data_IF_932033553139
#
_entry.id   IF_932033553139
#
_cell.length_a   1.000
_cell.length_b   1.000
_cell.length_c   1.000
_cell.angle_alpha   90.00
_cell.angle_beta   90.00
_cell.angle_gamma   90.00
#
_symmetry.space_group_name_H-M   'P 1'
#
loop_
_entity.id
_entity.type
_entity.pdbx_description
1 polymer ?
#
# COMPACT_ATOMS: atom_id res chain seq x y z
N UNK A 1 31.33 19.19 22.22
CA UNK A 1 31.20 17.89 22.60
C UNK A 1 29.24 17.65 22.78
N UNK A 2 28.36 17.90 23.05
CA UNK A 2 27.34 18.03 22.85
C UNK A 2 26.24 17.81 21.31
N UNK A 3 27.07 18.30 20.73
CA UNK A 3 26.68 19.26 19.45
C UNK A 3 27.16 17.61 18.53
N UNK A 4 28.59 17.11 18.93
CA UNK A 4 28.63 15.61 18.38
C UNK A 4 28.25 14.40 18.52
N UNK A 5 27.39 14.69 19.79
CA UNK A 5 26.60 13.41 20.20
C UNK A 5 24.93 13.54 19.70
N UNK A 6 25.19 14.86 19.45
CA UNK A 6 23.36 15.08 18.64
C UNK A 6 23.50 14.67 17.07
N UNK A 7 24.85 14.51 16.84
CA UNK A 7 25.04 14.45 15.35
C UNK A 7 25.50 13.08 15.17
N UNK A 8 26.14 12.33 15.68
CA UNK A 8 26.19 10.74 15.90
C UNK A 8 25.01 9.88 16.54
N UNK A 9 24.64 10.62 17.20
CA UNK A 9 22.88 9.78 17.27
C UNK A 9 22.16 10.45 15.95
N UNK A 10 22.31 11.40 15.23
CA UNK A 10 21.77 11.68 13.93
C UNK A 10 22.21 11.25 12.99
N UNK A 11 23.52 10.45 13.29
CA UNK A 11 24.12 9.78 12.14
C UNK A 11 24.05 8.12 12.30
N UNK A 12 22.94 7.78 13.33
CA UNK A 12 22.64 6.37 13.91
C UNK A 12 21.06 6.66 13.23
N UNK A 13 20.26 7.57 12.86
CA UNK A 13 19.37 8.33 12.01
C UNK A 13 19.57 8.37 10.68
N UNK A 14 20.60 7.94 10.42
CA UNK A 14 20.93 7.91 8.51
C UNK A 14 20.40 6.56 7.88
N UNK A 15 18.91 6.88 7.92
CA UNK A 15 18.21 5.81 7.02
C UNK A 15 17.02 5.42 7.28
N UNK A 16 16.55 5.74 8.15
CA UNK A 16 15.35 6.04 9.48
C UNK A 16 14.24 6.63 9.26
N UNK A 17 13.32 6.94 8.93
CA UNK A 17 12.34 7.72 8.55
C UNK A 17 12.45 8.45 10.02
N UNK A 18 12.50 9.86 9.81
CA UNK A 18 12.75 11.05 11.06
C UNK A 18 10.73 10.67 11.85
N UNK A 19 9.91 10.28 11.15
CA UNK A 19 9.08 10.30 11.91
C UNK A 19 8.69 9.11 12.76
N UNK A 20 10.09 8.13 12.70
CA UNK A 20 9.82 6.41 13.29
C UNK A 20 10.06 7.00 15.20
N UNK A 21 8.85 6.43 15.56
CA UNK A 21 9.36 6.07 17.04
C UNK A 21 10.26 6.08 17.24
N UNK A 22 10.94 6.49 18.71
CA UNK A 22 12.16 5.79 18.63
C UNK A 22 11.62 4.89 19.82
N UNK A 23 12.98 3.71 19.16
CA UNK A 23 12.80 2.22 19.79
C UNK A 23 12.56 1.89 21.35
N UNK A 24 12.42 1.16 21.98
CA UNK A 24 12.16 0.68 23.00
C UNK A 24 13.74 0.45 23.70
N UNK A 25 13.47 1.26 24.77
CA UNK A 25 15.06 1.06 25.61
C UNK A 25 15.40 -0.05 26.75
N UNK A 26 15.91 -0.85 27.16
CA UNK A 26 15.81 -1.74 28.20
C UNK A 26 16.29 -1.06 29.36
N UNK A 27 16.18 -1.58 30.49
CA UNK A 27 15.97 -1.37 31.36
C UNK A 27 17.89 -1.26 31.70
N UNK A 28 18.79 -2.01 31.26
CA UNK A 28 20.01 -1.94 31.22
C UNK A 28 20.69 -0.45 30.34
N UNK A 29 19.96 -0.59 29.45
CA UNK A 29 19.94 1.35 28.33
C UNK A 29 19.50 2.41 29.43
N UNK A 30 18.57 2.45 30.08
CA UNK A 30 18.46 3.11 31.50
C UNK A 30 19.75 3.72 32.12
N UNK A 31 19.91 2.61 32.94
CA UNK A 31 21.02 2.39 33.86
C UNK A 31 22.39 3.05 33.09
N UNK A 32 23.12 2.99 32.09
CA UNK A 32 24.12 3.26 31.05
C UNK A 32 23.55 4.18 30.85
N UNK A 33 22.30 5.52 30.55
CA UNK A 33 22.22 6.68 30.28
C UNK A 33 22.46 7.45 31.92
N UNK A 34 21.94 6.93 33.26
CA UNK A 34 22.11 7.26 34.14
C UNK A 34 23.53 7.53 34.42
N UNK A 35 24.16 6.62 34.55
CA UNK A 35 25.23 6.40 34.42
C UNK A 35 26.58 7.62 33.60
N UNK A 36 26.06 7.77 32.51
CA UNK A 36 26.47 8.60 31.64
C UNK A 36 26.56 9.89 31.76
N UNK A 37 24.91 10.33 32.17
CA UNK A 37 24.84 11.67 32.55
C UNK A 37 25.45 12.00 34.36
N UNK A 38 25.64 10.98 35.13
CA UNK A 38 26.63 11.20 36.56
C UNK A 38 28.16 11.46 36.12
N UNK A 39 28.56 10.17 35.15
CA UNK A 39 30.15 10.89 34.84
C UNK A 39 30.50 12.38 34.18
N UNK A 40 29.12 12.99 33.12
CA UNK A 40 29.12 13.85 32.62
C UNK A 40 29.66 15.18 33.76
N UNK A 41 28.64 14.98 34.68
CA UNK A 41 28.19 15.81 35.61
C UNK A 41 29.24 16.34 36.92
N UNK A 42 30.21 14.74 36.70
CA UNK A 42 31.45 14.92 37.73
C UNK A 42 32.19 14.85 37.08
N UNK A 43 32.65 14.98 35.90
CA UNK A 43 33.88 15.09 34.70
C UNK A 43 33.39 15.87 33.30
N UNK A 44 33.26 17.28 33.54
CA UNK A 44 32.24 17.90 32.74
C UNK A 44 33.52 18.07 31.41
N UNK A 45 34.72 18.30 31.93
CA UNK A 45 35.89 17.76 30.44
C UNK A 45 36.32 17.30 30.21
N UNK A 46 36.54 15.84 31.18
CA UNK A 46 36.73 14.97 30.87
C UNK A 46 36.12 14.19 29.18
N UNK A 47 36.83 13.81 28.21
CA UNK A 47 36.51 12.92 27.25
C UNK A 47 36.32 11.30 27.81
N UNK A 48 35.26 10.99 27.76
CA UNK A 48 34.66 9.13 28.11
C UNK A 48 35.12 8.16 26.98
N UNK A 49 36.44 7.28 27.33
CA UNK A 49 36.35 6.11 26.29
C UNK A 49 34.94 5.50 26.41
N UNK A 50 34.56 5.11 25.22
CA UNK A 50 33.23 4.16 25.36
C UNK A 50 33.49 3.00 25.31
N UNK A 51 34.58 2.65 25.13
CA UNK A 51 35.08 1.21 25.57
C UNK A 51 35.56 0.78 26.90
N UNK A 52 36.05 1.51 27.07
CA UNK A 52 36.39 1.45 29.02
C UNK A 52 34.93 1.73 29.86
N UNK A 53 34.42 2.72 29.64
CA UNK A 53 32.92 3.29 30.40
C UNK A 53 31.70 2.13 29.97
N UNK A 54 31.85 1.29 28.75
CA UNK A 54 30.99 0.18 28.60
C UNK A 54 31.06 -0.87 29.59
N UNK A 55 32.26 -0.97 29.63
CA UNK A 55 32.97 -2.08 30.43
C UNK A 55 32.62 -2.14 32.02
N UNK A 56 32.97 -1.07 32.32
CA UNK A 56 32.59 -0.47 34.16
C UNK A 56 30.80 -0.49 34.36
N UNK A 57 30.13 0.15 33.03
CA UNK A 57 29.24 -0.68 33.45
C UNK A 57 28.26 -1.60 33.34
N UNK A 58 28.87 -2.52 32.34
CA UNK A 58 28.56 -3.92 32.27
C UNK A 58 29.06 -4.71 33.81
N UNK A 59 29.87 -4.21 34.40
CA UNK A 59 30.37 -4.49 35.61
C UNK A 59 29.64 -4.30 36.88
N UNK A 60 29.29 -2.92 36.53
CA UNK A 60 28.93 -2.32 37.99
C UNK A 60 26.83 -2.86 37.60
N UNK A 61 26.54 -3.01 36.66
CA UNK A 61 24.98 -3.69 36.33
C UNK A 61 25.31 -4.86 36.64
N UNK A 62 25.80 -5.66 36.52
CA UNK A 62 25.90 -7.16 37.07
C UNK A 62 26.08 -6.91 39.00
N UNK A 63 26.99 -6.12 39.34
CA UNK A 63 26.92 -5.99 40.90
C UNK A 63 25.73 -5.25 41.45
N UNK A 64 25.15 -4.75 40.58
CA UNK A 64 23.45 -3.89 41.35
C UNK A 64 22.78 -4.78 41.66
N UNK A 65 22.44 -5.03 42.86
CA UNK A 65 21.02 -4.92 43.74
C UNK A 65 19.71 -5.41 42.61
N UNK A 66 19.29 -6.51 43.23
CA UNK A 66 17.90 -6.35 42.11
C UNK A 66 16.78 -5.55 42.64
N UNK A 67 17.13 -4.61 44.17
CA UNK A 67 16.21 -3.32 44.42
C UNK A 67 16.71 -2.28 43.31
N UNK A 68 17.73 -1.99 43.19
CA UNK A 68 18.28 -0.73 42.31
C UNK A 68 17.95 -1.07 40.61
N UNK A 69 17.73 -2.52 40.49
CA UNK A 69 17.42 -3.12 39.05
C UNK A 69 15.97 -2.91 38.79
N UNK A 70 15.27 -3.05 39.58
CA UNK A 70 14.08 -2.78 39.80
C UNK A 70 13.37 -0.93 39.14
N UNK A 71 14.06 -0.70 39.88
CA UNK A 71 13.72 1.30 39.28
C UNK A 71 13.63 0.81 37.91
N UNK A 72 14.99 0.44 37.58
CA UNK A 72 15.22 0.34 35.96
C UNK A 72 14.62 -0.47 34.85
N UNK A 73 13.89 -1.49 35.48
CA UNK A 73 12.80 -2.25 35.12
C UNK A 73 11.77 -1.63 34.84
N UNK A 74 11.16 -0.63 35.61
CA UNK A 74 10.04 -0.10 35.73
C UNK A 74 10.05 1.19 34.27
N UNK A 75 11.12 1.90 34.97
CA UNK A 75 11.64 2.43 33.53
C UNK A 75 11.14 1.93 32.14
N UNK A 76 11.89 0.74 31.76
CA UNK A 76 11.64 0.11 30.92
C UNK A 76 10.30 -0.85 30.75
N UNK A 77 9.63 -1.22 31.77
CA UNK A 77 7.97 -1.22 31.03
C UNK A 77 7.21 0.51 30.63
N UNK A 78 8.00 1.52 31.34
CA UNK A 78 7.17 2.49 30.89
C UNK A 78 7.54 3.07 29.34
N UNK A 79 8.66 2.62 29.18
CA UNK A 79 9.11 2.88 27.65
C UNK A 79 8.59 1.62 26.87
N UNK A 80 8.18 0.93 27.25
CA UNK A 80 7.44 -0.04 26.21
C UNK A 80 5.92 0.51 25.98
N UNK A 81 5.33 0.93 26.98
CA UNK A 81 3.81 1.61 26.77
C UNK A 81 4.13 2.54 26.09
N UNK A 82 5.01 3.27 25.58
CA UNK A 82 5.10 4.70 24.92
C UNK A 82 5.29 4.28 24.11
N UNK A 83 6.68 3.45 23.49
CA UNK A 83 6.87 2.85 22.00
C UNK A 83 5.58 2.58 21.95
N UNK A 84 4.90 1.56 22.50
CA UNK A 84 3.79 1.21 21.69
C UNK A 84 2.90 1.91 21.09
N UNK A 85 2.20 3.28 22.66
CA UNK A 85 1.19 4.00 21.56
C UNK A 85 1.79 4.72 20.44
N UNK A 86 3.36 5.28 21.02
CA UNK A 86 3.89 5.98 19.41
C UNK A 86 3.80 4.78 18.08
N UNK A 87 4.26 3.90 18.17
CA UNK A 87 3.70 2.98 17.41
C UNK A 87 2.28 2.80 16.78
N UNK A 88 1.57 2.89 17.51
CA UNK A 88 0.35 2.87 16.88
C UNK A 88 -0.75 3.70 16.43
N UNK A 89 0.19 5.15 16.32
CA UNK A 89 -0.52 6.51 15.43
C UNK A 89 0.69 6.54 14.48
N UNK A 90 1.71 5.97 14.62
CA UNK A 90 3.00 6.22 13.39
C UNK A 90 2.40 5.32 12.03
N UNK A 91 2.50 5.95 10.82
CA UNK A 91 2.11 5.58 9.58
C UNK A 91 4.03 5.09 8.86
N UNK A 92 4.17 4.26 8.98
CA UNK A 92 5.59 3.94 7.74
C UNK A 92 5.57 4.48 6.58
N UNK A 93 6.50 5.46 6.18
CA UNK A 93 6.81 5.69 4.70
C UNK A 93 6.62 4.85 3.96
N UNK A 94 6.41 5.12 2.23
CA UNK A 94 6.20 3.91 1.68
C UNK A 94 7.49 3.01 1.16
N UNK A 95 7.51 1.80 1.27
CA UNK A 95 7.99 0.95 0.80
C UNK A 95 8.61 -0.05 2.67
N UNK A 96 8.84 0.31 3.32
CA UNK A 96 8.86 -0.02 4.97
C UNK A 96 7.59 -0.88 5.33
N UNK A 97 7.54 -1.79 4.51
CA UNK A 97 6.29 -2.75 5.39
C UNK A 97 7.42 -3.05 6.75
N UNK A 98 6.89 -3.45 7.46
CA UNK A 98 7.01 -4.19 8.80
C UNK A 98 7.02 -5.50 8.23
N UNK A 99 8.48 -5.89 8.39
CA UNK A 99 8.16 -7.72 8.18
C UNK A 99 7.24 -8.11 8.77
N UNK A 100 6.12 -8.98 8.75
CA UNK A 100 5.80 -9.76 9.61
C UNK A 100 6.42 -10.69 9.52
N UNK A 101 7.26 -10.91 11.03
CA UNK A 101 7.51 -12.36 11.89
C UNK A 101 6.29 -13.42 11.70
N UNK A 102 6.47 -13.81 10.54
CA UNK A 102 5.51 -14.82 9.95
C UNK A 102 5.76 -16.34 11.56
N UNK A 103 4.75 -16.56 12.09
CA UNK A 103 5.30 -17.30 13.21
C UNK A 103 5.41 -18.94 12.65
N UNK A 104 6.13 -18.98 12.97
CA UNK A 104 7.05 -20.71 12.74
C UNK A 104 6.07 -21.68 13.19
N UNK A 105 5.49 -21.63 13.55
CA UNK A 105 4.31 -22.33 14.07
C UNK A 105 3.19 -22.21 13.57
N UNK A 106 2.71 -21.67 12.75
CA UNK A 106 1.14 -21.41 12.37
C UNK A 106 1.30 -22.35 10.92
N UNK A 107 0.00 -22.90 10.79
CA UNK A 107 0.30 -23.77 9.31
C UNK A 107 -0.53 -22.55 8.25
N UNK A 108 0.77 -23.23 7.38
CA UNK A 108 1.07 -22.27 5.97
C UNK A 108 -0.34 -22.48 5.18
N UNK A 109 -0.36 -21.11 4.78
CA UNK A 109 -1.97 -20.68 3.69
C UNK A 109 -1.89 -22.07 2.57
N UNK A 110 -3.31 -22.37 2.31
CA UNK A 110 -2.69 -23.48 1.13
C UNK A 110 -3.11 -22.35 -0.04
N UNK A 111 -1.99 -23.78 -1.33
CA UNK A 111 -2.00 -22.61 -2.57
C UNK A 111 -3.21 -22.45 -3.28
N UNK A 112 -3.37 -21.32 -3.74
CA UNK A 112 -4.52 -21.15 -4.66
C UNK A 112 -4.34 -22.08 -5.93
N UNK A 113 -5.75 -22.34 -6.71
CA UNK A 113 -5.53 -22.55 -8.20
C UNK A 113 -4.68 -22.51 -9.18
N UNK A 114 -4.02 -21.19 -8.97
CA UNK A 114 -2.84 -20.49 -9.95
C UNK A 114 -1.25 -21.41 -9.90
N UNK A 115 -1.29 -21.20 -8.26
CA UNK A 115 0.12 -21.75 -7.52
C UNK A 115 0.12 -23.10 -7.54
N UNK A 116 -1.20 -24.34 -7.69
CA UNK A 116 -0.89 -25.38 -8.23
C UNK A 116 -0.75 -25.66 -9.42
N UNK A 117 -0.96 -25.05 -10.40
CA UNK A 117 -0.98 -24.69 -11.86
C UNK A 117 0.90 -24.54 -12.05
N UNK A 118 0.79 -23.59 -11.34
CA UNK A 118 2.67 -23.27 -11.20
C UNK A 118 3.62 -23.90 -11.18
N UNK A 119 2.72 -24.73 -9.63
CA UNK A 119 3.85 -26.03 -8.73
C UNK A 119 4.21 -26.86 -10.13
N UNK A 120 3.04 -27.11 -10.95
CA UNK A 120 3.48 -28.43 -12.26
C UNK A 120 4.28 -28.10 -13.43
N UNK A 121 3.73 -26.45 -13.96
CA UNK A 121 4.55 -25.67 -15.08
C UNK A 121 5.42 -25.19 -14.58
N UNK A 122 6.07 -24.55 -13.71
CA UNK A 122 7.19 -24.28 -13.79
C UNK A 122 8.48 -24.44 -14.02
N UNK A 123 8.61 -26.58 -13.50
CA UNK A 123 9.31 -27.61 -14.46
C UNK A 123 9.34 -27.82 -15.94
N UNK A 124 8.48 -27.60 -16.29
CA UNK A 124 8.26 -27.65 -17.46
C UNK A 124 8.88 -26.68 -18.48
N UNK A 125 8.49 -25.27 -17.91
CA UNK A 125 9.09 -23.71 -18.55
C UNK A 125 10.67 -23.79 -18.05
N UNK A 126 10.77 -24.37 -16.67
CA UNK A 126 12.81 -24.24 -16.57
C UNK A 126 13.23 -25.24 -17.69
N UNK A 127 12.68 -26.18 -17.93
CA UNK A 127 13.54 -27.33 -18.64
C UNK A 127 13.24 -26.44 -20.40
N UNK A 128 12.38 -26.09 -20.75
CA UNK A 128 12.35 -25.54 -22.04
C UNK A 128 13.51 -24.18 -22.30
N UNK A 129 13.69 -23.71 -21.24
CA UNK A 129 14.24 -21.96 -21.27
C UNK A 129 15.36 -21.93 -20.00
N UNK A 130 16.11 -23.35 -19.79
CA UNK A 130 17.16 -23.09 -18.83
C UNK A 130 17.67 -21.48 -18.92
N UNK A 131 17.84 -20.55 -18.14
CA UNK A 131 18.37 -18.94 -17.74
C UNK A 131 17.45 -18.46 -17.45
N UNK A 132 16.00 -18.53 -17.58
CA UNK A 132 15.09 -17.46 -17.08
C UNK A 132 15.75 -17.38 -15.63
N UNK A 133 15.14 -16.30 -15.01
CA UNK A 133 14.91 -15.84 -13.69
C UNK A 133 13.84 -16.49 -13.34
N UNK A 134 13.76 -16.76 -12.11
CA UNK A 134 12.67 -17.28 -11.44
C UNK A 134 10.83 -16.05 -11.88
N UNK A 135 11.15 -14.67 -11.92
CA UNK A 135 10.67 -13.87 -11.77
C UNK A 135 9.97 -13.70 -13.16
N UNK A 136 10.72 -14.11 -13.84
CA UNK A 136 10.47 -14.56 -15.39
C UNK A 136 9.56 -15.55 -15.66
N UNK A 137 9.61 -16.77 -15.63
CA UNK A 137 9.59 -17.86 -15.26
C UNK A 137 7.62 -17.62 -14.64
N UNK A 138 8.01 -17.04 -13.87
CA UNK A 138 6.32 -16.53 -13.15
C UNK A 138 5.34 -15.45 -14.04
N UNK A 139 6.16 -14.56 -14.77
CA UNK A 139 5.35 -13.71 -15.76
C UNK A 139 4.82 -14.82 -16.50
N UNK A 140 5.62 -16.04 -17.34
CA UNK A 140 5.31 -16.55 -18.41
C UNK A 140 4.23 -17.49 -17.82
N UNK A 141 4.34 -17.65 -17.21
CA UNK A 141 3.26 -19.05 -15.90
C UNK A 141 1.74 -18.09 -16.06
N UNK A 142 2.15 -16.48 -15.46
CA UNK A 142 0.58 -15.80 -15.09
C UNK A 142 -0.13 -15.24 -16.68
N UNK A 143 0.63 -15.39 -18.09
CA UNK A 143 0.31 -15.03 -18.99
C UNK A 143 -0.53 -16.65 -19.28
N UNK A 144 0.07 -17.66 -19.67
CA UNK A 144 0.06 -18.62 -19.76
C UNK A 144 -1.77 -18.86 -18.54
N UNK A 145 -1.63 -19.00 -17.90
CA UNK A 145 -2.86 -19.34 -16.91
C UNK A 145 -3.92 -18.08 -17.15
N UNK A 146 -3.74 -17.22 -17.89
CA UNK A 146 -4.93 -15.86 -18.13
C UNK A 146 -5.51 -16.28 -19.69
N UNK A 147 -4.46 -16.92 -19.84
CA UNK A 147 -5.26 -17.81 -21.62
C UNK A 147 -5.41 -18.67 -21.19
N UNK A 148 -5.64 -20.07 -20.48
CA UNK A 148 -6.02 -20.84 -20.08
C UNK A 148 -7.34 -20.81 -20.14
N UNK A 149 -8.12 -22.03 -20.64
CA UNK A 149 -9.79 -21.95 -20.14
C UNK A 149 -10.43 -22.49 -19.15
N UNK A 150 -11.86 -21.95 -18.98
CA UNK A 150 -11.87 -22.60 -17.68
C UNK A 150 -12.34 -24.15 -17.07
N UNK A 151 -12.42 -24.70 -18.06
CA UNK A 151 -12.45 -26.13 -18.31
C UNK A 151 -11.25 -26.44 -17.87
N UNK A 152 -10.06 -26.63 -18.46
CA UNK A 152 -8.43 -26.52 -17.82
C UNK A 152 -8.16 -26.32 -16.41
N UNK A 153 -8.75 -25.06 -16.38
CA UNK A 153 -8.81 -24.50 -14.78
C UNK A 153 -10.02 -25.26 -13.74
N UNK A 154 -10.82 -25.64 -13.92
CA UNK A 154 -11.60 -26.67 -12.84
C UNK A 154 -10.73 -27.54 -12.25
N UNK A 155 -9.84 -28.50 -12.86
CA UNK A 155 -9.06 -29.76 -12.12
C UNK A 155 -8.05 -28.58 -10.68
N UNK A 156 -7.53 -27.75 -11.26
CA UNK A 156 -7.28 -27.16 -10.50
C UNK A 156 -7.39 -26.37 -9.52
N UNK A 157 -8.92 -25.58 -9.49
CA UNK A 157 -9.43 -25.20 -8.72
C UNK A 157 -9.98 -26.51 -7.57
N UNK A 158 -10.41 -27.52 -8.14
CA UNK A 158 -10.54 -28.50 -7.09
C UNK A 158 -9.65 -28.90 -6.63
N UNK A 159 -8.30 -29.10 -7.01
CA UNK A 159 -7.38 -29.38 -6.17
C UNK A 159 -7.13 -28.52 -5.26
N UNK A 160 -6.86 -26.71 -5.19
CA UNK A 160 -7.20 -25.79 -4.40
C UNK A 160 -8.18 -26.07 -3.34
N UNK A 161 -9.13 -26.58 -3.72
CA UNK A 161 -10.33 -26.44 -2.69
C UNK A 161 -10.16 -27.48 -1.66
N UNK A 162 -9.95 -28.78 -2.37
CA UNK A 162 -9.45 -29.65 -1.73
C UNK A 162 -8.22 -29.46 -0.38
N UNK A 163 -7.47 -28.74 -0.85
CA UNK A 163 -6.42 -28.16 -0.09
C UNK A 163 -6.71 -27.44 1.08
N UNK A 164 -7.51 -26.22 0.43
CA UNK A 164 -7.97 -25.65 1.63
C UNK A 164 -8.98 -25.99 2.91
N UNK A 165 -10.10 -27.63 2.57
CA UNK A 165 -10.62 -27.82 3.18
C UNK A 165 -9.88 -28.87 4.15
N UNK A 166 -8.90 -28.91 3.45
CA UNK A 166 -7.73 -30.08 4.78
C UNK A 166 -6.78 -28.59 5.10
N UNK A 167 -7.00 -27.75 4.82
CA UNK A 167 -6.24 -26.47 5.76
C UNK A 167 -7.29 -25.90 7.28
N UNK A 168 -8.63 -25.80 6.23
CA UNK A 168 -9.84 -25.35 7.30
C UNK A 168 -9.68 -26.25 9.02
N UNK A 169 -9.67 -27.53 8.23
CA UNK A 169 -9.47 -29.11 8.98
C UNK A 169 -8.76 -28.90 9.92
N UNK A 170 -7.24 -28.49 9.43
CA UNK A 170 -5.95 -28.58 10.82
C UNK A 170 -5.75 -27.39 11.14
N UNK A 171 -6.67 -26.18 11.02
CA UNK A 171 -6.44 -25.03 11.28
C UNK A 171 -7.44 -24.99 12.72
N UNK A 172 -6.21 -24.79 14.18
CA UNK A 172 -7.44 -24.81 15.38
C UNK A 172 -8.10 -23.72 15.45
N UNK A 173 -8.70 -23.62 16.23
CA UNK A 173 -10.03 -22.46 16.55
C UNK A 173 -9.54 -21.27 16.88
N UNK A 174 -8.22 -21.31 17.72
CA UNK A 174 -7.37 -20.37 18.49
C UNK A 174 -6.46 -19.65 17.24
N UNK A 175 -6.20 -20.72 16.03
CA UNK A 175 -5.51 -20.00 14.97
C UNK A 175 -6.55 -18.85 13.62
N UNK A 176 -7.42 -19.56 13.39
CA UNK A 176 -8.62 -19.15 12.57
C UNK A 176 -8.77 -17.82 13.48
N UNK A 177 -8.89 -17.62 14.78
CA UNK A 177 -8.90 -16.11 15.42
C UNK A 177 -7.93 -15.24 15.55
N UNK A 178 -6.93 -15.63 15.38
CA UNK A 178 -5.42 -15.13 15.36
C UNK A 178 -5.61 -13.93 13.91
N UNK A 179 -5.95 -15.58 12.93
CA UNK A 179 -5.94 -14.88 11.31
C UNK A 179 -7.28 -13.53 11.22
N UNK A 180 -8.25 -13.88 11.73
CA UNK A 180 -8.85 -13.19 11.67
C UNK A 180 -8.78 -11.48 12.27
N UNK A 181 -8.54 -11.69 13.32
CA UNK A 181 -7.84 -10.30 14.21
C UNK A 181 -6.89 -9.55 13.18
N UNK A 182 -5.80 -10.43 12.55
CA UNK A 182 -4.86 -9.84 11.49
C UNK A 182 -5.51 -9.28 10.38
N UNK A 183 -6.51 -9.59 10.02
CA UNK A 183 -7.16 -9.43 8.74
C UNK A 183 -8.43 -7.91 9.01
N UNK A 184 -8.55 -7.81 10.04
CA UNK A 184 -9.30 -6.77 10.50
C UNK A 184 -7.88 -5.47 10.76
N UNK A 185 -7.23 -5.53 11.49
CA UNK A 185 -6.07 -4.30 11.81
C UNK A 185 -5.40 -4.12 10.30
N UNK A 186 -5.53 -5.35 9.26
CA UNK A 186 -4.83 -4.51 7.99
C UNK A 186 -5.73 -3.89 7.27
N UNK A 187 -7.29 -4.19 7.28
CA UNK A 187 -7.98 -3.24 6.67
C UNK A 187 -8.15 -1.92 7.10
N UNK A 188 -7.96 -2.28 8.97
CA UNK A 188 -8.21 -1.03 9.20
C UNK A 188 -7.00 0.34 9.10
N UNK A 189 -5.97 -0.67 8.76
CA UNK A 189 -4.62 -0.04 8.13
C UNK A 189 -4.83 0.51 6.83
N UNK A 190 -5.22 -0.24 5.90
CA UNK A 190 -5.60 0.07 4.59
C UNK A 190 -6.46 1.64 4.46
N UNK A 191 -7.51 1.61 4.98
CA UNK A 191 -8.61 2.66 5.12
C UNK A 191 -7.85 3.72 5.88
N UNK A 192 -6.84 3.32 6.75
CA UNK A 192 -6.58 5.05 7.64
C UNK A 192 -5.14 5.47 6.37
N UNK A 193 -3.98 4.37 5.31
CA UNK A 193 -3.83 5.07 4.62
C UNK A 193 -3.76 5.51 3.00
N UNK A 194 -5.08 5.24 2.84
CA UNK A 194 -6.34 5.27 1.96
C UNK A 194 -7.13 6.92 2.16
N UNK A 195 -7.51 7.38 3.65
CA UNK A 195 -7.82 8.24 4.12
C UNK A 195 -6.93 9.73 3.74
N UNK A 196 -5.68 9.37 3.76
CA UNK A 196 -4.49 10.56 3.43
C UNK A 196 -4.00 9.99 2.13
N UNK A 197 -4.52 9.75 1.31
CA UNK A 197 -3.95 9.37 -0.03
C UNK A 197 -4.35 10.31 -1.17
N UNK A 198 -3.81 11.39 -1.08
CA UNK A 198 -3.54 12.20 -2.35
C UNK A 198 -3.04 11.62 -3.34
N UNK A 199 -3.85 11.57 -4.80
CA UNK A 199 -3.14 10.85 -6.17
C UNK A 199 -2.04 11.99 -6.23
N UNK A 200 -1.18 11.52 -7.28
CA UNK A 200 -0.53 12.42 -7.70
C UNK A 200 -1.13 13.22 -9.65
N UNK A 201 -1.17 14.59 -9.36
CA UNK A 201 -1.70 15.72 -9.74
C UNK A 201 -1.24 14.62 -11.62
N UNK A 202 -1.75 13.57 -11.74
CA UNK A 202 -1.18 13.92 -13.31
C UNK A 202 -1.59 12.20 -13.64
N UNK A 203 -1.54 10.90 -12.55
CA UNK A 203 -1.98 9.72 -13.16
C UNK A 203 -3.59 9.48 -12.72
N UNK A 204 -4.21 9.99 -13.80
CA UNK A 204 -5.62 9.35 -14.05
C UNK A 204 -5.22 8.40 -14.53
N UNK A 205 -5.27 6.83 -13.43
CA UNK A 205 -5.76 5.74 -13.96
C UNK A 205 -6.31 5.21 -15.33
N UNK A 206 -5.83 4.99 -16.28
CA UNK A 206 -6.73 4.80 -17.89
C UNK A 206 -7.70 3.83 -17.78
N UNK A 207 -8.39 3.81 -16.69
CA UNK A 207 -9.72 2.90 -17.32
C UNK A 207 -8.90 2.14 -18.97
N UNK A 208 -8.76 0.99 -19.04
CA UNK A 208 -8.55 0.25 -20.21
C UNK A 208 -9.92 -0.05 -20.31
N UNK A 209 -10.56 0.75 -21.16
CA UNK A 209 -12.25 0.53 -21.63
C UNK A 209 -11.72 -0.52 -23.14
N UNK A 210 -12.62 -1.08 -22.19
CA UNK A 210 -12.69 -2.71 -23.82
C UNK A 210 -12.90 -2.24 -25.31
N UNK A 211 -11.58 -2.60 -25.81
CA UNK A 211 -12.03 -2.32 -27.57
C UNK A 211 -13.62 -2.68 -27.80
N UNK A 212 -14.39 -3.31 -27.65
CA UNK A 212 -15.50 -3.78 -27.28
C UNK A 212 -16.32 -3.03 -26.71
N UNK A 213 -16.57 -2.13 -25.97
CA UNK A 213 -17.21 -1.26 -25.41
C UNK A 213 -18.41 -0.35 -26.33
N UNK A 214 -19.30 -0.17 -26.86
CA UNK A 214 -20.34 0.75 -27.25
C UNK A 214 -20.05 2.19 -26.68
N UNK A 215 -19.03 3.19 -27.30
CA UNK A 215 -19.14 4.48 -26.76
C UNK A 215 -20.35 5.00 -26.46
N UNK A 216 -20.63 5.54 -24.88
CA UNK A 216 -21.64 6.41 -24.49
C UNK A 216 -22.36 7.14 -25.46
N UNK A 217 -23.63 7.61 -26.05
CA UNK A 217 -24.32 8.56 -26.54
C UNK A 217 -24.04 9.88 -26.07
N UNK A 218 -23.44 10.40 -27.08
CA UNK A 218 -23.58 12.20 -26.84
C UNK A 218 -24.95 12.58 -26.37
N UNK A 219 -25.01 13.32 -25.60
CA UNK A 219 -26.13 14.45 -24.96
C UNK A 219 -26.30 15.48 -25.13
N UNK A 220 -27.49 15.81 -25.26
CA UNK A 220 -28.45 16.65 -26.49
C UNK A 220 -27.02 17.98 -26.15
N UNK A 221 -26.77 18.46 -25.57
CA UNK A 221 -25.88 19.41 -25.93
C UNK A 221 -24.60 19.24 -26.91
N UNK A 222 -24.39 17.76 -26.84
CA UNK A 222 -23.15 17.72 -27.75
C UNK A 222 -23.95 17.40 -29.11
N UNK A 223 -24.81 16.79 -29.19
CA UNK A 223 -25.61 17.16 -30.29
C UNK A 223 -25.77 18.58 -31.28
N UNK A 224 -26.19 19.42 -30.47
CA UNK A 224 -26.41 20.44 -30.44
C UNK A 224 -24.96 20.90 -30.70
N UNK A 225 -24.05 20.73 -30.23
CA UNK A 225 -22.59 21.09 -30.62
C UNK A 225 -22.06 20.63 -32.50
N UNK A 226 -22.13 19.28 -32.52
CA UNK A 226 -22.02 18.39 -33.64
C UNK A 226 -22.33 19.61 -34.98
N UNK A 227 -23.71 20.11 -35.05
CA UNK A 227 -24.23 20.94 -35.88
C UNK A 227 -23.81 22.47 -35.92
N UNK A 228 -23.53 23.11 -34.56
CA UNK A 228 -23.62 24.16 -34.73
C UNK A 228 -21.76 24.62 -34.49
N UNK A 229 -20.56 23.52 -34.41
CA UNK A 229 -19.32 23.36 -34.52
C UNK A 229 -19.18 23.64 -35.87
N UNK A 230 -19.63 23.50 -36.87
CA UNK A 230 -19.22 23.37 -38.51
C UNK A 230 -19.26 25.31 -38.81
N UNK A 231 -20.87 25.34 -38.28
CA UNK A 231 -21.01 26.81 -38.75
C UNK A 231 -20.22 27.89 -37.95
N UNK A 232 -19.53 27.79 -37.15
CA UNK A 232 -18.56 28.48 -35.93
C UNK A 232 -17.20 28.49 -36.40
N UNK A 233 -17.04 27.31 -37.23
CA UNK A 233 -15.40 26.87 -37.37
C UNK A 233 -15.67 27.75 -39.02
N UNK A 234 -16.30 27.76 -39.52
CA UNK A 234 -15.92 28.05 -41.14
C UNK A 234 -16.58 29.61 -40.99
N UNK A 235 -17.30 30.32 -39.87
CA UNK A 235 -17.30 31.66 -39.54
C UNK A 235 -15.86 32.36 -38.56
N UNK A 236 -15.55 31.65 -38.18
CA UNK A 236 -13.95 31.70 -37.77
C UNK A 236 -12.76 31.03 -37.83
N UNK A 237 -12.32 30.78 -39.18
CA UNK A 237 -11.20 30.04 -39.29
C UNK A 237 -10.01 30.72 -38.59
N UNK A 238 -9.91 29.87 -37.31
CA UNK A 238 -8.10 29.65 -36.75
C UNK A 238 -8.43 30.09 -34.78
N UNK A 239 -9.79 30.22 -34.29
CA UNK A 239 -10.02 29.81 -33.05
C UNK A 239 -9.50 28.79 -32.42
N UNK A 240 -9.40 28.44 -31.60
CA UNK A 240 -9.08 27.28 -30.79
C UNK A 240 -9.93 26.74 -30.42
N UNK A 241 -9.79 25.14 -30.69
CA UNK A 241 -11.25 24.18 -30.58
C UNK A 241 -11.99 24.73 -29.23
N UNK A 242 -11.13 25.15 -27.82
CA UNK A 242 -11.61 25.39 -26.67
C UNK A 242 -12.43 26.47 -26.35
N UNK A 243 -12.00 28.09 -27.45
CA UNK A 243 -13.00 29.02 -27.41
C UNK A 243 -14.31 28.59 -28.46
N UNK A 244 -14.39 28.03 -29.44
CA UNK A 244 -15.50 27.48 -30.09
C UNK A 244 -16.53 26.58 -28.92
N UNK A 245 -16.00 26.00 -28.20
CA UNK A 245 -16.81 25.54 -27.14
C UNK A 245 -17.61 26.35 -25.83
N UNK A 246 -16.55 27.37 -25.81
CA UNK A 246 -17.02 28.28 -24.89
C UNK A 246 -18.13 28.65 -25.90
N UNK A 247 -18.24 29.34 -27.01
CA UNK A 247 -19.31 30.19 -27.57
C UNK A 247 -20.55 29.10 -27.91
N UNK A 248 -20.09 27.80 -28.12
CA UNK A 248 -21.37 27.25 -28.29
C UNK A 248 -21.78 26.77 -27.29
N UNK A 249 -21.11 26.75 -25.56
CA UNK A 249 -21.75 27.00 -24.51
C UNK A 249 -22.60 27.51 -24.09
N UNK A 250 -21.95 29.20 -24.36
CA UNK A 250 -22.95 30.33 -24.47
C UNK A 250 -23.71 30.26 -24.97
N UNK A 251 -23.91 29.82 -26.19
CA UNK A 251 -25.26 29.85 -27.42
C UNK A 251 -26.28 29.06 -26.53
N UNK A 252 -25.97 27.35 -25.95
CA UNK A 252 -26.81 26.68 -25.59
C UNK A 252 -27.77 27.44 -24.36
N UNK A 253 -26.58 27.91 -23.04
CA UNK A 253 -27.24 28.70 -22.12
C UNK A 253 -28.73 29.56 -22.64
N UNK A 254 -28.22 30.10 -23.43
CA UNK A 254 -29.26 31.31 -23.80
C UNK A 254 -30.16 30.84 -24.89
N UNK A 255 -29.92 29.50 -25.64
CA UNK A 255 -31.06 29.29 -26.73
C UNK A 255 -32.53 28.75 -25.84
N UNK A 256 -33.60 28.44 -25.75
CA UNK A 256 -34.84 29.02 -25.08
C UNK A 256 -35.10 27.04 -24.91
N UNK A 257 -35.73 26.94 -24.01
CA UNK A 257 -36.55 25.21 -23.98
C UNK A 257 -36.92 24.56 -25.04
N UNK A 258 -37.94 25.48 -26.18
CA UNK A 258 -38.51 24.96 -27.21
C UNK A 258 -37.56 24.56 -28.28
N UNK A 259 -36.52 25.07 -28.65
CA UNK A 259 -35.39 25.07 -29.54
C UNK A 259 -34.23 23.85 -28.86
N UNK A 260 -34.19 23.70 -27.66
CA UNK A 260 -33.40 22.89 -26.81
C UNK A 260 -34.42 21.07 -27.00
N UNK A 261 -35.67 21.02 -26.94
CA UNK A 261 -36.03 19.96 -27.15
C UNK A 261 -35.82 19.34 -28.58
N UNK A 262 -35.92 19.48 -29.66
CA UNK A 262 -35.56 18.81 -30.64
C UNK A 262 -33.92 18.10 -30.56
N UNK A 263 -32.64 18.83 -29.83
CA UNK A 263 -32.14 17.95 -29.30
C UNK A 263 -31.67 17.12 -28.31
N UNK A 264 -32.87 17.35 -27.61
CA UNK A 264 -33.46 16.55 -26.29
C UNK A 264 -33.70 15.18 -26.29
N UNK A 265 -34.45 14.87 -28.13
CA UNK A 265 -35.50 14.21 -28.58
C UNK A 265 -34.04 13.04 -28.92
N UNK A 266 -33.50 13.75 -29.81
CA UNK A 266 -32.43 13.00 -30.73
C UNK A 266 -31.22 12.50 -29.71
N UNK A 267 -31.18 13.23 -28.52
CA UNK A 267 -30.35 12.40 -27.38
C UNK A 267 -30.96 11.55 -26.96
N UNK A 268 -31.98 11.38 -26.42
CA UNK A 268 -33.32 10.25 -26.06
C UNK A 268 -33.01 9.30 -26.70
N UNK A 269 -33.07 9.15 -28.62
CA UNK A 269 -33.11 8.18 -29.17
C UNK A 269 -31.94 7.77 -29.83
N UNK A 270 -30.85 8.42 -29.11
CA UNK A 270 -29.20 7.79 -29.61
C UNK A 270 -29.07 6.87 -27.99
N UNK A 271 -29.03 7.56 -26.78
CA UNK A 271 -29.80 6.75 -25.59
C UNK A 271 -30.46 5.44 -25.48
N UNK A 272 -31.58 5.57 -26.14
CA UNK A 272 -32.30 4.05 -26.68
C UNK A 272 -31.58 3.29 -27.07
N UNK A 273 -31.25 3.45 -28.52
CA UNK A 273 -30.34 3.22 -29.51
C UNK A 273 -29.08 2.41 -28.51
N UNK A 274 -28.71 3.14 -27.91
CA UNK A 274 -27.19 2.74 -26.81
C UNK A 274 -27.64 1.13 -26.17
N UNK A 275 -28.71 1.92 -25.17
CA UNK A 275 -29.43 0.43 -24.31
C UNK A 275 -29.96 -0.90 -24.57
N UNK A 276 -30.57 -0.37 -26.31
CA UNK A 276 -30.11 -1.81 -26.51
C UNK A 276 -29.81 -2.57 -27.20
N UNK A 277 -28.03 -2.28 -27.29
CA UNK A 277 -26.90 -2.69 -27.58
C UNK A 277 -26.45 -3.70 -26.64
N UNK A 278 -26.95 -2.94 -25.05
CA UNK A 278 -26.96 -3.74 -23.55
C UNK A 278 -27.65 -4.99 -23.19
N UNK A 279 -29.03 -5.04 -24.02
CA UNK A 279 -29.57 -6.02 -23.81
C UNK A 279 -29.48 -7.05 -24.92
#
# INVERSE_FOLDING_TARGET
MQEYYKNTCLAFKMGKDPKKPRGKMSSYAYFVQTCRAEHKKKHPEASVNFSEFSKKCSERWKSMSSKEKGKFEDLAKLDKVRYEREMKTYIPPKGEKMKRTKDPNAPKRPPSAFFVFCADHRSKIKAETPGLSIGDVAKKLGGMWNNTSSEDKQPYEKKAAKLKEKYEKSMSSKEKGKFEDLAKLDKVRYEREMKTYIPPKGEKMKRTKDPNAPKRPPSAFFVFCADHRSKIKAETPGLSIGDVAKKLGGMWNNTSSEDKQPYEKKAAKLKEKYEKVFI
#
